data_IF_139248271107
#
_entry.id   IF_139248271107
#
_cell.length_a   1.000
_cell.length_b   1.000
_cell.length_c   1.000
_cell.angle_alpha   90.00
_cell.angle_beta   90.00
_cell.angle_gamma   90.00
#
_symmetry.space_group_name_H-M   'P 1'
#
loop_
_entity.id
_entity.type
_entity.pdbx_description
1 polymer ?
#
# COMPACT_ATOMS: atom_id res chain seq x y z
N UNK A 1 33.75 -13.70 12.83
CA UNK A 1 33.09 -14.19 14.41
C UNK A 1 32.02 -15.10 13.65
N UNK A 2 31.24 -15.93 14.37
CA UNK A 2 30.55 -16.84 13.89
C UNK A 2 29.08 -16.36 14.69
N UNK A 3 27.72 -16.24 13.91
CA UNK A 3 26.47 -15.79 14.61
C UNK A 3 25.85 -16.72 15.55
N UNK A 4 25.31 -16.57 16.63
CA UNK A 4 24.98 -17.08 17.56
C UNK A 4 23.75 -17.54 16.84
N UNK A 5 22.70 -17.03 16.14
CA UNK A 5 21.83 -17.63 15.38
C UNK A 5 22.06 -18.70 14.08
N UNK A 6 22.40 -18.07 13.45
CA UNK A 6 22.29 -18.79 12.02
C UNK A 6 24.06 -19.80 11.67
N UNK A 7 24.48 -19.24 12.94
CA UNK A 7 26.27 -20.18 13.31
C UNK A 7 27.11 -19.95 11.79
N UNK A 8 26.97 -18.68 10.73
CA UNK A 8 27.03 -18.16 9.67
C UNK A 8 28.43 -17.84 10.47
N UNK A 9 29.57 -17.40 9.08
CA UNK A 9 30.98 -17.40 9.59
C UNK A 9 30.78 -15.10 8.95
N UNK A 10 31.24 -14.65 9.59
CA UNK A 10 30.69 -13.23 9.08
C UNK A 10 32.10 -12.46 9.91
N UNK A 11 32.62 -11.40 9.05
CA UNK A 11 33.93 -10.57 9.15
C UNK A 11 33.90 -9.60 10.71
N UNK A 12 35.33 -10.00 11.25
CA UNK A 12 35.34 -9.29 12.56
C UNK A 12 34.93 -7.74 12.91
N UNK A 13 34.64 -6.83 11.80
CA UNK A 13 34.38 -5.40 11.93
C UNK A 13 32.84 -5.79 11.71
N UNK A 14 32.09 -6.83 11.46
CA UNK A 14 30.65 -6.79 11.20
C UNK A 14 30.04 -6.43 12.30
N UNK A 15 29.44 -5.51 12.40
CA UNK A 15 27.53 -5.51 13.53
C UNK A 15 26.63 -6.27 13.44
N UNK A 16 26.17 -6.64 12.29
CA UNK A 16 24.63 -7.65 11.88
C UNK A 16 25.44 -8.39 11.49
N UNK A 17 24.60 -9.81 11.44
CA UNK A 17 25.29 -11.07 10.65
C UNK A 17 24.42 -10.94 8.81
N UNK A 18 24.76 -10.77 8.24
CA UNK A 18 24.74 -10.91 6.67
C UNK A 18 23.47 -11.53 5.75
N UNK A 19 23.46 -12.63 6.79
CA UNK A 19 22.77 -13.94 6.30
C UNK A 19 21.56 -13.58 7.43
N UNK A 20 21.46 -13.22 8.54
CA UNK A 20 20.27 -13.70 9.14
C UNK A 20 19.90 -12.23 10.47
N UNK A 21 20.94 -11.26 10.10
CA UNK A 21 20.65 -9.75 10.52
C UNK A 21 20.24 -9.84 12.31
N UNK A 22 21.31 -11.04 12.42
CA UNK A 22 21.72 -10.93 14.31
C UNK A 22 22.41 -10.00 15.00
N UNK A 23 22.42 -9.25 15.81
CA UNK A 23 23.00 -8.15 16.37
C UNK A 23 24.31 -9.07 16.72
N UNK A 24 25.71 -8.57 16.28
CA UNK A 24 26.92 -9.84 16.50
C UNK A 24 27.26 -8.86 17.79
N UNK A 25 27.67 -7.64 17.92
CA UNK A 25 28.27 -7.13 18.78
C UNK A 25 27.45 -6.59 20.32
N UNK A 26 26.17 -7.13 20.20
CA UNK A 26 25.38 -6.95 21.67
C UNK A 26 24.67 -8.08 22.41
N UNK A 27 24.15 -8.08 23.43
CA UNK A 27 23.85 -8.26 24.93
C UNK A 27 22.61 -9.06 23.87
N UNK A 28 22.00 -10.63 24.01
CA UNK A 28 20.74 -11.18 23.11
C UNK A 28 19.62 -11.09 24.12
N UNK A 29 18.96 -9.56 24.85
CA UNK A 29 17.95 -9.04 25.43
C UNK A 29 17.42 -8.07 25.20
N UNK A 30 17.69 -7.84 23.77
CA UNK A 30 16.92 -6.84 22.79
C UNK A 30 16.59 -6.78 21.51
N UNK A 31 15.38 -8.09 21.53
CA UNK A 31 15.00 -8.33 19.92
C UNK A 31 14.29 -7.12 19.70
N UNK A 32 13.39 -6.46 20.94
CA UNK A 32 12.78 -5.70 20.18
C UNK A 32 13.29 -3.74 20.04
N UNK A 33 14.81 -3.96 20.07
CA UNK A 33 15.45 -2.66 19.73
C UNK A 33 16.48 -2.86 18.31
N UNK A 34 17.14 -3.98 17.89
CA UNK A 34 18.05 -3.95 17.29
C UNK A 34 17.64 -4.52 15.78
N UNK A 35 15.94 -4.50 15.56
CA UNK A 35 15.72 -4.67 14.05
C UNK A 35 14.80 -3.95 14.05
N UNK A 36 14.90 -2.81 13.43
CA UNK A 36 13.81 -1.79 12.64
C UNK A 36 14.26 -2.10 11.17
N UNK A 37 13.30 -2.02 10.22
CA UNK A 37 13.25 -1.59 8.56
C UNK A 37 13.72 -0.84 8.37
N UNK A 38 14.54 0.49 9.01
CA UNK A 38 15.03 1.53 8.87
C UNK A 38 15.83 1.43 9.85
N UNK A 39 17.44 1.51 9.63
CA UNK A 39 18.44 1.54 10.28
C UNK A 39 18.82 2.62 11.30
N UNK A 40 17.60 3.76 11.48
CA UNK A 40 17.49 5.38 12.07
C UNK A 40 16.71 5.18 13.11
N UNK A 41 15.74 4.26 13.60
CA UNK A 41 14.30 4.75 13.99
C UNK A 41 14.32 3.24 15.09
N UNK A 42 14.06 3.29 16.12
CA UNK A 42 13.74 2.43 17.45
C UNK A 42 12.33 1.80 16.98
N UNK A 43 12.19 0.27 17.28
CA UNK A 43 10.56 0.09 17.14
C UNK A 43 9.67 1.04 17.59
N UNK A 44 9.77 1.62 18.80
CA UNK A 44 9.01 1.94 19.51
C UNK A 44 8.89 3.69 19.49
N UNK A 45 9.40 4.22 18.32
CA UNK A 45 9.30 6.05 18.13
C UNK A 45 8.03 5.98 16.75
N UNK A 46 7.77 6.78 17.11
CA UNK A 46 6.28 7.32 16.12
C UNK A 46 6.62 8.47 15.73
N UNK A 47 7.47 8.07 14.41
CA UNK A 47 7.56 9.01 13.57
C UNK A 47 6.25 8.69 12.29
N UNK A 48 5.18 9.58 11.96
CA UNK A 48 4.17 9.68 11.72
C UNK A 48 4.27 9.27 10.18
N UNK A 49 5.51 9.96 9.78
CA UNK A 49 5.92 9.55 7.89
C UNK A 49 6.78 8.46 7.95
N UNK A 50 7.82 8.30 8.55
CA UNK A 50 8.35 6.95 8.78
C UNK A 50 7.48 5.58 8.81
N UNK A 51 6.18 6.08 9.26
CA UNK A 51 5.21 4.83 9.57
C UNK A 51 4.40 4.44 8.72
N UNK A 52 4.04 5.40 7.84
CA UNK A 52 3.54 5.40 6.88
C UNK A 52 4.57 5.01 5.33
N UNK A 53 5.68 5.53 5.67
CA UNK A 53 7.09 5.54 4.59
C UNK A 53 8.28 4.89 4.81
N UNK A 54 7.84 3.24 4.86
CA UNK A 54 8.77 2.92 5.39
C UNK A 54 10.60 2.20 4.69
N UNK A 55 10.19 2.23 3.68
CA UNK A 55 10.90 1.34 2.60
C UNK A 55 11.41 2.32 1.35
N UNK A 56 11.58 4.11 1.86
CA UNK A 56 11.74 4.54 0.38
C UNK A 56 13.33 5.49 0.85
N UNK A 57 14.66 4.85 -0.08
CA UNK A 57 15.48 5.83 -0.35
C UNK A 57 14.87 7.24 0.66
N UNK A 58 15.61 7.98 1.18
CA UNK A 58 15.41 9.85 1.19
C UNK A 58 14.81 10.26 -0.05
N UNK A 59 15.66 10.34 -1.08
CA UNK A 59 14.91 10.78 -2.72
C UNK A 59 14.00 10.22 -2.22
N UNK A 60 13.68 8.94 -2.75
CA UNK A 60 12.18 9.00 -3.17
C UNK A 60 11.31 9.45 -2.58
N UNK A 61 11.60 9.08 -0.96
CA UNK A 61 10.38 9.86 0.18
C UNK A 61 10.19 11.11 -0.47
N UNK A 62 11.26 12.03 -0.16
CA UNK A 62 11.05 13.14 -0.92
C UNK A 62 10.01 13.03 -1.91
N UNK A 63 10.15 13.00 -2.89
CA UNK A 63 9.39 12.65 -4.24
C UNK A 63 7.47 12.40 -3.70
N UNK A 64 7.34 11.26 -3.03
CA UNK A 64 6.05 11.18 -2.60
C UNK A 64 5.38 12.20 -1.67
N UNK A 65 6.28 12.46 -0.59
CA UNK A 65 5.76 13.33 -0.15
C UNK A 65 5.55 15.14 -0.70
N UNK A 66 6.11 15.77 -1.73
CA UNK A 66 5.65 16.27 -2.46
C UNK A 66 4.40 16.54 -3.52
N UNK A 67 4.42 15.02 -3.88
CA UNK A 67 2.96 14.37 -4.98
C UNK A 67 2.22 14.87 -3.73
N UNK A 68 2.33 14.20 -2.68
CA UNK A 68 1.07 14.46 -1.67
C UNK A 68 0.88 15.57 -1.21
N UNK A 69 1.86 16.35 -0.82
CA UNK A 69 1.50 18.05 -0.98
C UNK A 69 0.72 18.92 -2.07
N UNK A 70 1.49 18.56 -2.93
CA UNK A 70 0.58 18.76 -4.53
C UNK A 70 -0.74 18.12 -4.31
N UNK A 71 -1.14 17.53 -4.23
CA UNK A 71 -2.06 16.63 -4.35
C UNK A 71 -3.28 17.08 -3.23
N UNK A 72 -3.05 17.25 -2.21
CA UNK A 72 -3.92 18.32 -0.75
C UNK A 72 -3.51 20.07 -1.42
N UNK A 73 -2.44 20.23 -1.96
CA UNK A 73 -2.84 22.00 -2.52
C UNK A 73 -3.78 22.09 -3.14
N UNK A 74 -4.05 21.18 -4.38
CA UNK A 74 -4.96 20.99 -5.65
C UNK A 74 -6.32 20.95 -4.93
N UNK A 75 -6.50 20.05 -4.21
CA UNK A 75 -8.62 19.44 -3.51
C UNK A 75 -8.50 20.86 -2.51
N UNK A 76 -7.17 20.90 -1.73
CA UNK A 76 -7.97 22.65 -0.89
C UNK A 76 -8.44 23.79 -1.23
N UNK A 77 -7.38 24.02 -2.56
CA UNK A 77 -7.43 25.15 -3.58
C UNK A 77 -9.01 25.32 -4.41
N UNK A 78 -9.26 23.80 -4.99
CA UNK A 78 -10.33 23.62 -5.60
C UNK A 78 -11.91 24.05 -4.85
N UNK A 79 -11.60 23.40 -3.39
CA UNK A 79 -12.62 23.78 -2.29
C UNK A 79 -12.36 24.85 -2.11
N UNK A 80 -11.79 25.61 -2.07
CA UNK A 80 -11.49 27.12 -1.60
C UNK A 80 -12.30 27.72 -2.57
N UNK A 81 -12.01 27.27 -3.58
CA UNK A 81 -12.63 28.25 -5.11
C UNK A 81 -14.12 28.08 -5.11
N UNK A 82 -14.52 26.94 -4.48
CA UNK A 82 -15.99 26.58 -4.45
C UNK A 82 -16.28 26.11 -5.75
N UNK A 83 -15.07 25.25 -6.53
CA UNK A 83 -15.23 24.45 -7.69
C UNK A 83 -15.32 22.87 -7.49
N UNK A 84 -16.76 22.91 -6.82
CA UNK A 84 -16.98 21.13 -6.44
C UNK A 84 -16.83 20.17 -7.17
N UNK A 85 -16.84 20.14 -8.85
CA UNK A 85 -16.59 18.96 -9.46
C UNK A 85 -15.23 18.64 -9.25
N UNK A 86 -14.52 19.75 -9.28
CA UNK A 86 -12.91 19.82 -9.65
C UNK A 86 -12.68 19.25 -8.22
N UNK A 87 -12.89 19.39 -7.07
CA UNK A 87 -12.77 19.29 -5.66
C UNK A 87 -12.54 17.58 -5.53
N UNK A 88 -14.06 17.13 -6.20
CA UNK A 88 -14.45 15.66 -5.72
C UNK A 88 -14.10 15.19 -7.00
N UNK A 89 -13.72 15.66 -8.29
CA UNK A 89 -12.75 14.70 -8.91
C UNK A 89 -10.96 14.62 -8.61
N UNK A 90 -10.84 15.67 -8.15
CA UNK A 90 -9.14 15.60 -7.94
C UNK A 90 -9.21 14.82 -6.76
N UNK A 91 -9.63 14.95 -5.60
CA UNK A 91 -10.15 13.96 -4.56
C UNK A 91 -10.11 12.71 -4.68
N UNK A 92 -11.32 12.71 -5.66
CA UNK A 92 -10.95 11.01 -5.62
C UNK A 92 -10.49 10.18 -6.25
N UNK A 93 -9.73 10.71 -7.36
CA UNK A 93 -8.13 10.38 -7.99
C UNK A 93 -6.76 10.54 -7.70
N UNK A 94 -7.05 11.39 -7.19
CA UNK A 94 -5.07 12.18 -6.62
C UNK A 94 -4.57 11.30 -5.92
N UNK A 95 -5.53 11.40 -4.42
CA UNK A 95 -5.00 10.51 -3.32
C UNK A 95 -4.97 9.02 -3.55
N UNK A 96 -5.68 8.48 -4.11
CA UNK A 96 -5.81 7.05 -4.38
C UNK A 96 -4.75 6.64 -5.49
N UNK A 97 -4.49 7.31 -6.46
CA UNK A 97 -3.57 7.49 -7.18
C UNK A 97 -2.03 7.76 -6.67
N UNK A 98 -2.20 8.53 -6.19
CA UNK A 98 -0.38 9.36 -5.21
C UNK A 98 -0.14 7.48 -4.64
N UNK A 99 -1.19 7.04 -3.78
CA UNK A 99 -1.36 5.87 -2.82
C UNK A 99 -1.02 4.65 -3.18
N UNK A 100 -1.54 4.32 -5.21
CA UNK A 100 -1.22 3.28 -5.11
C UNK A 100 0.31 3.03 -6.28
N UNK A 101 0.52 4.32 -6.21
CA UNK A 101 1.95 4.75 -7.01
C UNK A 101 3.00 4.63 -5.80
N UNK A 102 2.89 4.88 -4.77
CA UNK A 102 3.66 5.15 -3.54
C UNK A 102 3.68 3.06 -2.97
N UNK A 103 2.22 2.31 -3.47
CA UNK A 103 2.58 1.48 -2.75
C UNK A 103 3.51 0.26 -3.69
N UNK A 104 2.74 0.78 -5.11
CA UNK A 104 4.31 0.13 -6.27
C UNK A 104 4.97 0.52 -6.23
N UNK A 105 5.65 1.71 -5.87
CA UNK A 105 7.10 1.81 -5.96
C UNK A 105 7.83 0.87 -4.53
N UNK A 106 6.82 0.95 -3.26
CA UNK A 106 7.74 0.58 -2.19
C UNK A 106 7.07 -0.89 -2.10
N UNK A 107 5.84 -1.66 -3.37
CA UNK A 107 6.24 -3.14 -3.72
C UNK A 107 7.55 -3.35 -3.48
N UNK A 108 8.02 -4.16 -2.72
CA UNK A 108 9.23 -5.06 -2.88
C UNK A 108 9.46 -5.81 -3.30
N UNK A 109 10.04 -5.99 -4.51
CA UNK A 109 9.55 -7.29 -5.11
C UNK A 109 8.22 -8.03 -5.37
N UNK A 110 8.56 -8.63 -7.22
CA UNK A 110 8.32 -8.89 -8.54
C UNK A 110 7.78 -8.57 -9.42
N UNK A 111 7.76 -8.58 -10.38
CA UNK A 111 7.22 -8.07 -11.92
C UNK A 111 5.86 -8.26 -12.24
N UNK A 112 4.95 -7.62 -10.97
CA UNK A 112 3.84 -7.15 -11.46
C UNK A 112 3.65 -5.68 -12.67
N UNK A 113 3.44 -6.05 -13.85
CA UNK A 113 3.33 -5.10 -15.02
C UNK A 113 2.08 -4.31 -14.41
N UNK A 114 2.95 -2.37 -15.11
CA UNK A 114 1.98 -1.43 -15.15
C UNK A 114 0.59 -1.80 -15.29
N UNK A 115 0.62 -2.84 -16.68
CA UNK A 115 -0.88 -2.97 -17.05
C UNK A 115 -1.70 -4.01 -16.13
N UNK A 116 -1.18 -4.45 -15.27
CA UNK A 116 -2.25 -5.72 -15.01
C UNK A 116 -2.74 -4.85 -13.52
N UNK A 117 -1.44 -3.56 -12.78
CA UNK A 117 -2.21 -3.39 -11.78
C UNK A 117 -3.71 -1.86 -12.14
N UNK A 118 -2.85 -1.26 -13.19
CA UNK A 118 -3.70 -1.25 -13.68
C UNK A 118 -5.28 -1.30 -14.38
N UNK A 119 -5.18 -2.32 -15.27
CA UNK A 119 -6.33 -3.52 -15.12
C UNK A 119 -7.23 -3.71 -14.25
N UNK A 120 -6.55 -3.88 -13.37
CA UNK A 120 -7.04 -4.34 -11.42
C UNK A 120 -7.81 -3.30 -11.58
N UNK A 121 -7.46 -2.00 -10.98
CA UNK A 121 -8.05 -0.87 -10.91
C UNK A 121 -9.25 -0.39 -12.43
N UNK A 122 -8.83 -0.51 -13.17
CA UNK A 122 -10.16 0.27 -13.84
C UNK A 122 -11.36 -1.45 -13.58
N UNK A 123 -11.09 -2.55 -13.89
CA UNK A 123 -11.50 -3.85 -13.71
C UNK A 123 -12.86 -3.63 -12.06
N UNK A 124 -12.12 -3.25 -11.16
CA UNK A 124 -12.52 -3.09 -9.71
C UNK A 124 -13.07 -1.54 -9.65
N UNK A 125 -12.86 -0.46 -10.33
CA UNK A 125 -13.66 0.67 -10.48
C UNK A 125 -15.28 0.25 -11.51
N UNK A 126 -15.01 -0.11 -12.55
CA UNK A 126 -16.26 -0.74 -13.52
C UNK A 126 -17.02 -1.62 -12.27
N UNK A 127 -16.43 -2.63 -11.71
CA UNK A 127 -17.45 -3.45 -10.88
C UNK A 127 -17.81 -2.54 -9.82
N UNK A 128 -17.26 -1.80 -9.37
CA UNK A 128 -17.64 -0.75 -8.34
C UNK A 128 -18.61 0.30 -8.92
N UNK A 129 -18.92 1.14 -9.92
CA UNK A 129 -19.63 1.53 -10.54
C UNK A 129 -21.53 0.40 -10.69
N UNK A 130 -20.80 -0.85 -11.44
CA UNK A 130 -22.16 -1.94 -11.49
C UNK A 130 -22.68 -1.44 -10.23
N UNK A 131 -22.01 -1.98 -8.91
CA UNK A 131 -22.64 -2.27 -7.89
C UNK A 131 -22.93 -1.15 -7.36
N UNK A 132 -22.95 -0.14 -7.48
CA UNK A 132 -23.29 1.33 -7.13
C UNK A 132 -24.73 1.63 -7.68
N UNK A 133 -24.37 1.46 -9.33
CA UNK A 133 -25.72 1.76 -9.80
C UNK A 133 -26.97 0.36 -9.17
N UNK A 134 -26.27 -0.58 -9.41
CA UNK A 134 -27.64 -1.70 -9.15
C UNK A 134 -28.21 -1.78 -7.64
N UNK A 135 -27.57 -1.37 -6.53
CA UNK A 135 -28.45 -1.01 -5.31
C UNK A 135 -28.61 0.06 -5.03
N UNK A 136 -28.00 1.31 -5.80
CA UNK A 136 -28.88 2.42 -5.86
C UNK A 136 -30.22 2.87 -6.81
N UNK A 137 -29.98 2.02 -8.00
CA UNK A 137 -31.27 2.57 -8.70
C UNK A 137 -32.59 1.26 -8.86
N UNK A 138 -31.58 -0.05 -8.64
CA UNK A 138 -32.73 -1.20 -8.48
C UNK A 138 -32.85 -1.40 -7.09
N UNK A 139 -32.58 -1.80 -6.29
CA UNK A 139 -32.74 -2.65 -5.24
C UNK A 139 -33.36 -1.50 -3.50
N UNK A 140 -32.60 -0.40 -3.55
CA UNK A 140 -33.22 0.66 -2.85
C UNK A 140 -33.75 2.02 -3.04
N UNK A 141 -33.64 2.30 -4.17
CA UNK A 141 -34.36 3.65 -4.65
C UNK A 141 -35.10 4.35 -3.84
N UNK A 142 -36.31 3.79 -3.27
CA UNK A 142 -36.87 4.71 -2.37
C UNK A 142 -36.52 5.09 -1.36
N UNK A 143 -35.77 3.90 -0.55
CA UNK A 143 -34.69 4.32 0.54
C UNK A 143 -33.84 5.31 0.68
N UNK A 144 -33.00 5.45 -0.78
CA UNK A 144 -32.21 6.22 -0.71
C UNK A 144 -32.73 7.73 -1.30
N UNK A 145 -33.79 8.08 -2.09
CA UNK A 145 -34.35 9.39 -1.96
C UNK A 145 -35.19 9.42 -0.57
N UNK A 146 -35.09 8.86 0.37
CA UNK A 146 -35.84 9.36 1.27
C UNK A 146 -34.17 9.75 2.45
N UNK A 147 -33.66 8.70 1.74
CA UNK A 147 -32.15 9.16 2.61
C UNK A 147 -31.21 10.64 2.52
N UNK A 148 -31.40 11.01 1.20
CA UNK A 148 -30.47 11.79 0.52
C UNK A 148 -30.93 13.25 0.99
N UNK A 149 -32.26 13.10 1.53
CA UNK A 149 -33.19 14.70 1.03
C UNK A 149 -33.22 15.50 2.57
N UNK A 150 -32.29 14.81 3.72
CA UNK A 150 -32.41 15.81 4.97
C UNK A 150 -31.02 15.69 5.99
N UNK A 151 -30.89 17.31 6.55
CA UNK A 151 -30.15 17.53 7.54
C UNK A 151 -31.13 17.01 8.48
N UNK A 152 -29.41 15.91 9.24
CA UNK A 152 -30.10 14.75 10.63
C UNK A 152 -29.74 15.16 11.50
N UNK A 153 -30.56 16.22 12.27
CA UNK A 153 -30.43 16.14 13.52
C UNK A 153 -31.53 15.58 14.78
N UNK A 154 -30.95 14.86 15.38
CA UNK A 154 -32.14 14.18 16.18
C UNK A 154 -32.05 12.60 16.15
N UNK A 155 -32.28 11.60 16.92
CA UNK A 155 -32.36 10.47 16.83
C UNK A 155 -33.89 9.93 16.57
N UNK A 156 -34.99 10.89 16.24
CA UNK A 156 -36.38 10.48 15.64
C UNK A 156 -36.06 9.94 14.45
N UNK A 157 -34.95 10.37 13.82
CA UNK A 157 -35.16 10.07 12.11
C UNK A 157 -34.39 9.23 11.73
N UNK A 158 -33.70 8.14 13.09
CA UNK A 158 -33.06 7.09 12.63
C UNK A 158 -34.38 6.14 11.70
N UNK A 159 -33.88 5.77 10.68
CA UNK A 159 -34.73 4.62 9.97
C UNK A 159 -32.99 2.94 10.14
N UNK A 160 -33.75 2.57 11.23
CA UNK A 160 -33.29 1.46 11.30
C UNK A 160 -32.64 0.57 10.36
N UNK A 161 -33.15 0.24 9.35
CA UNK A 161 -33.50 -0.73 8.00
C UNK A 161 -32.42 -0.07 6.98
N UNK A 162 -32.56 1.32 7.03
CA UNK A 162 -31.86 1.91 6.20
C UNK A 162 -29.92 2.06 6.63
N UNK A 163 -29.72 1.95 8.04
CA UNK A 163 -28.79 1.94 8.85
C UNK A 163 -28.23 0.89 8.48
N UNK A 164 -28.79 -0.44 8.54
CA UNK A 164 -28.60 -1.67 8.15
C UNK A 164 -28.08 -1.66 6.72
N UNK A 165 -28.72 -1.43 5.79
CA UNK A 165 -28.15 -1.33 4.52
C UNK A 165 -27.14 -1.18 4.69
N UNK A 166 -27.02 0.26 4.67
CA UNK A 166 -26.03 1.66 3.84
C UNK A 166 -24.85 1.35 5.27
N UNK A 167 -24.88 1.21 6.32
CA UNK A 167 -23.70 0.68 7.07
C UNK A 167 -23.15 -0.55 7.27
N UNK A 168 -24.04 -1.71 6.74
CA UNK A 168 -23.72 -2.98 7.28
C UNK A 168 -23.74 -4.16 5.85
N UNK A 169 -24.65 -4.05 4.70
CA UNK A 169 -25.17 -4.55 3.87
C UNK A 169 -23.97 -4.18 2.77
N UNK A 170 -24.29 -2.69 2.56
CA UNK A 170 -23.15 -2.42 1.24
C UNK A 170 -21.75 -3.04 1.76
N UNK A 171 -21.09 -2.01 2.83
CA UNK A 171 -19.85 -2.50 3.05
C UNK A 171 -19.20 -4.06 3.23
N UNK A 172 -20.41 -5.04 3.28
CA UNK A 172 -19.90 -6.63 3.15
C UNK A 172 -20.18 -6.64 2.39
N UNK A 173 -20.91 -6.08 0.99
CA UNK A 173 -20.88 -6.36 -0.68
C UNK A 173 -19.81 -5.75 -1.44
N UNK A 174 -19.33 -4.56 -1.09
CA UNK A 174 -18.79 -3.64 -1.29
C UNK A 174 -17.06 -4.52 -1.20
N UNK A 175 -16.79 -4.93 0.22
CA UNK A 175 -16.00 -6.05 0.97
C UNK A 175 -15.56 -7.21 0.05
N UNK A 176 -16.54 -7.95 -0.26
CA UNK A 176 -16.61 -8.98 -1.15
C UNK A 176 -16.14 -8.54 -2.96
N UNK A 177 -16.85 -7.23 -3.47
CA UNK A 177 -16.57 -7.23 -4.72
C UNK A 177 -15.23 -6.62 -4.64
N UNK A 178 -14.66 -5.68 -3.86
CA UNK A 178 -13.16 -5.61 -4.04
C UNK A 178 -12.21 -6.94 -3.95
N UNK A 179 -12.43 -7.74 -2.91
CA UNK A 179 -11.55 -8.61 -2.68
C UNK A 179 -11.39 -9.80 -3.90
N UNK A 180 -12.36 -9.54 -4.44
CA UNK A 180 -12.37 -10.74 -6.45
C UNK A 180 -11.59 -10.73 -6.88
N UNK A 181 -11.52 -9.24 -8.17
CA UNK A 181 -10.34 -9.55 -8.65
C UNK A 181 -9.13 -9.56 -7.91
N UNK A 182 -9.00 -9.15 -6.65
CA UNK A 182 -7.52 -9.33 -6.26
C UNK A 182 -6.75 -10.22 -5.66
N UNK A 183 -8.04 -11.04 -5.45
CA UNK A 183 -8.20 -12.84 -4.99
C UNK A 183 -7.30 -13.54 -6.13
N UNK A 184 -8.29 -13.33 -7.16
CA UNK A 184 -7.85 -13.93 -8.38
C UNK A 184 -6.73 -13.68 -9.07
N UNK A 185 -6.09 -12.57 -9.40
CA UNK A 185 -5.04 -12.28 -9.49
C UNK A 185 -4.08 -13.40 -8.60
N UNK A 186 -3.87 -12.71 -7.52
CA UNK A 186 -3.38 -13.51 -6.26
C UNK A 186 -3.52 -14.90 -6.39
N UNK A 187 -4.27 -15.87 -6.97
CA UNK A 187 -4.13 -17.33 -7.48
C UNK A 187 -2.55 -17.76 -8.40
N UNK A 188 -2.05 -16.56 -9.14
CA UNK A 188 -1.68 -16.55 -10.29
C UNK A 188 -0.58 -17.27 -9.66
N UNK A 189 0.92 -18.13 -10.40
CA UNK A 189 1.68 -18.87 -9.70
C UNK A 189 3.07 -17.25 -9.57
N UNK A 190 2.75 -16.18 -10.87
CA UNK A 190 3.77 -14.90 -10.85
C UNK A 190 3.54 -14.85 -9.70
N UNK A 191 2.45 -14.61 -9.11
CA UNK A 191 2.20 -13.63 -8.17
C UNK A 191 2.10 -14.48 -6.28
N UNK A 192 3.51 -15.02 -6.10
CA UNK A 192 3.30 -15.62 -5.09
C UNK A 192 4.10 -15.46 -3.63
N UNK A 193 4.02 -13.73 -3.82
CA UNK A 193 4.28 -13.23 -2.28
C UNK A 193 2.97 -12.94 -1.48
N UNK A 194 2.94 -12.17 -0.59
CA UNK A 194 2.07 -11.58 0.53
C UNK A 194 1.84 -10.45 -0.07
N UNK A 195 3.29 -9.61 -0.86
CA UNK A 195 3.55 -7.97 -0.66
C UNK A 195 2.41 -7.73 -2.31
N UNK A 196 2.94 -8.67 -3.20
CA UNK A 196 1.95 -8.37 -4.60
C UNK A 196 0.64 -8.84 -3.98
N UNK A 197 -0.37 -9.73 -3.28
CA UNK A 197 -1.18 -9.90 -2.52
C UNK A 197 -1.77 -8.42 -1.58
N UNK A 198 -1.35 -7.72 -1.35
CA UNK A 198 -1.28 -6.44 -0.86
C UNK A 198 -1.57 -5.52 -1.57
N UNK A 199 -0.97 -5.19 -2.31
CA UNK A 199 -0.96 -4.48 -3.49
C UNK A 199 -1.52 -4.21 -4.24
N UNK A 200 -2.51 -5.90 -4.66
CA UNK A 200 -3.83 -5.68 -5.70
C UNK A 200 -4.89 -5.44 -4.72
N UNK A 201 -4.43 -5.70 -3.46
CA UNK A 201 -5.96 -5.57 -2.24
C UNK A 201 -6.01 -4.19 -2.26
N UNK A 202 -4.51 -2.98 -2.18
CA UNK A 202 -4.88 -1.86 -2.07
C UNK A 202 -5.22 -1.20 -3.60
N UNK A 203 -4.89 -1.53 -4.25
CA UNK A 203 -5.45 -1.36 -5.74
C UNK A 203 -6.83 -1.17 -6.21
N UNK A 204 -7.25 -2.37 -6.14
CA UNK A 204 -8.67 -2.73 -5.53
C UNK A 204 -9.75 -1.90 -4.86
N UNK A 205 -9.08 -1.91 -3.69
CA UNK A 205 -9.84 -1.04 -2.82
C UNK A 205 -9.46 0.65 -2.92
N UNK A 206 -8.72 1.26 -3.30
CA UNK A 206 -8.66 2.33 -3.84
C UNK A 206 -9.44 2.40 -4.72
N UNK A 207 -9.56 1.71 -5.74
CA UNK A 207 -10.40 2.21 -6.75
C UNK A 207 -12.14 1.93 -6.66
N UNK A 208 -12.36 1.12 -5.95
CA UNK A 208 -13.46 1.00 -5.32
C UNK A 208 -13.99 1.92 -5.16
N UNK A 209 -13.22 2.97 -4.01
CA UNK A 209 -13.59 4.04 -3.50
C UNK A 209 -13.98 5.57 -4.07
N UNK A 210 -13.02 5.43 -5.07
CA UNK A 210 -12.54 6.24 -5.93
C UNK A 210 -13.87 6.69 -7.26
N UNK A 211 -14.00 5.40 -7.68
CA UNK A 211 -15.06 5.19 -8.64
C UNK A 211 -16.61 5.32 -8.19
N UNK A 212 -17.05 4.69 -6.76
CA UNK A 212 -18.15 4.71 -6.12
C UNK A 212 -18.41 6.12 -5.78
N UNK A 213 -17.50 6.98 -5.43
CA UNK A 213 -17.70 7.86 -4.85
C UNK A 213 -17.69 9.35 -6.01
N UNK A 214 -17.61 9.18 -7.20
CA UNK A 214 -17.91 9.54 -8.65
C UNK A 214 -19.58 9.18 -8.70
N UNK A 215 -19.76 8.11 -8.45
CA UNK A 215 -21.30 7.78 -8.29
C UNK A 215 -22.20 8.36 -7.82
N UNK A 216 -21.84 8.55 -6.46
CA UNK A 216 -22.52 8.42 -5.45
C UNK A 216 -22.98 10.21 -5.20
N UNK A 217 -21.46 11.28 -6.15
CA UNK A 217 -21.42 12.54 -6.24
C UNK A 217 -22.20 12.65 -7.77
N UNK A 218 -22.60 12.10 -8.13
CA UNK A 218 -23.07 12.32 -9.92
C UNK A 218 -23.64 13.63 -9.81
N UNK A 219 -24.59 14.22 -9.04
CA UNK A 219 -25.42 15.02 -8.96
C UNK A 219 -24.24 16.50 -8.88
N UNK A 220 -23.48 16.42 -8.44
CA UNK A 220 -22.24 17.74 -8.20
C UNK A 220 -21.91 18.22 -9.68
N UNK A 221 -21.63 16.89 -10.54
CA UNK A 221 -21.10 17.22 -11.85
C UNK A 221 -22.34 16.87 -13.27
N UNK A 222 -23.55 17.20 -12.83
CA UNK A 222 -24.60 17.07 -13.27
C UNK A 222 -25.24 18.73 -13.13
N UNK A 223 -25.01 19.13 -12.21
CA UNK A 223 -25.69 20.19 -11.43
C UNK A 223 -25.39 21.79 -12.33
N UNK A 224 -26.15 22.99 -12.64
CA UNK A 224 -26.02 23.89 -13.69
C UNK A 224 -25.11 24.85 -13.11
N UNK A 225 -24.73 24.55 -11.48
CA UNK A 225 -23.90 25.56 -10.98
C UNK A 225 -22.88 24.39 -10.90
N UNK A 226 -21.29 25.56 -11.34
CA UNK A 226 -20.18 24.49 -10.77
C UNK A 226 -19.45 25.29 -10.03
N UNK A 227 -20.27 26.60 -9.08
CA UNK A 227 -19.16 27.43 -8.18
C UNK A 227 -20.41 27.26 -6.83
N UNK A 228 -19.84 26.88 -5.68
CA UNK A 228 -20.88 26.95 -4.29
C UNK A 228 -20.28 28.27 -3.83
N UNK A 229 -20.67 28.71 -3.23
CA UNK A 229 -20.30 30.02 -2.13
C UNK A 229 -20.91 29.48 -0.96
N UNK A 230 -21.65 28.61 -1.01
CA UNK A 230 -22.25 28.54 0.32
C UNK A 230 -21.49 27.14 1.67
N UNK A 231 -21.41 26.81 2.73
CA UNK A 231 -20.93 25.52 3.68
C UNK A 231 -19.13 25.14 2.97
N UNK A 232 -18.71 25.61 2.29
CA UNK A 232 -17.60 25.30 2.03
C UNK A 232 -16.31 24.48 2.92
N UNK A 233 -16.46 25.27 4.59
CA UNK A 233 -16.33 24.44 5.64
C UNK A 233 -16.67 22.99 5.94
N UNK A 234 -17.89 22.87 5.24
CA UNK A 234 -18.44 21.42 5.80
C UNK A 234 -18.50 20.63 4.38
N UNK A 235 -18.23 20.91 3.35
CA UNK A 235 -17.34 20.16 2.14
C UNK A 235 -16.05 19.81 2.01
N UNK A 236 -15.23 20.83 2.66
CA UNK A 236 -13.64 20.59 3.05
C UNK A 236 -13.52 19.06 4.11
N UNK A 237 -14.48 19.24 4.83
CA UNK A 237 -14.73 17.84 5.67
C UNK A 237 -14.97 16.88 5.18
N UNK A 238 -16.45 16.85 4.40
CA UNK A 238 -17.20 15.60 3.19
C UNK A 238 -15.93 15.28 2.78
N UNK A 239 -15.01 16.41 1.57
CA UNK A 239 -14.26 15.98 0.64
C UNK A 239 -13.08 15.00 1.29
N UNK A 240 -12.61 15.93 2.55
CA UNK A 240 -11.35 14.90 3.36
C UNK A 240 -11.74 13.58 4.07
N UNK A 241 -12.99 13.23 4.68
CA UNK A 241 -13.68 11.69 5.30
C UNK A 241 -13.72 11.16 4.06
N UNK A 242 -14.75 11.69 2.79
CA UNK A 242 -15.14 10.50 2.66
C UNK A 242 -14.21 9.86 0.80
N UNK A 243 -12.93 11.21 0.62
CA UNK A 243 -12.26 11.02 -0.75
C UNK A 243 -10.85 10.30 0.18
N UNK A 244 -10.34 11.27 1.04
CA UNK A 244 -9.18 10.76 1.47
C UNK A 244 -9.18 9.20 1.93
N UNK A 245 -9.71 9.94 3.86
CA UNK A 245 -9.98 9.04 4.68
C UNK A 245 -10.62 7.95 4.22
N UNK A 246 -12.15 7.55 3.42
CA UNK A 246 -12.46 6.23 3.00
C UNK A 246 -11.23 5.24 2.05
N UNK A 247 -10.71 6.34 1.37
CA UNK A 247 -10.06 5.67 0.55
C UNK A 247 -9.05 4.70 0.84
N UNK A 248 -8.36 5.39 1.91
CA UNK A 248 -7.16 4.95 2.97
C UNK A 248 -7.08 3.87 3.32
N UNK A 249 -8.77 4.14 3.85
CA UNK A 249 -9.43 2.66 4.79
C UNK A 249 -9.99 1.62 3.88
N UNK A 250 -10.09 2.11 2.58
CA UNK A 250 -10.67 0.66 1.67
C UNK A 250 -9.86 -0.15 1.40
N UNK A 251 -8.63 0.96 0.91
CA UNK A 251 -7.29 0.25 0.44
C UNK A 251 -6.60 -0.21 1.36
N UNK A 252 -6.37 -0.09 2.41
CA UNK A 252 -5.38 -0.66 4.02
C UNK A 252 -6.69 -1.90 4.18
N UNK A 253 -7.69 -1.72 4.07
CA UNK A 253 -8.78 -3.09 5.02
C UNK A 253 -8.65 -4.33 4.06
N UNK A 254 -8.59 -4.31 2.16
CA UNK A 254 -8.94 -5.22 1.75
C UNK A 254 -7.15 -5.36 1.11
N UNK A 255 -6.59 -4.54 1.42
CA UNK A 255 -4.89 -4.90 1.17
C UNK A 255 -4.88 -5.71 2.22
N UNK A 256 -5.14 -5.59 3.21
CA UNK A 256 -4.97 -6.98 4.66
C UNK A 256 -5.27 -7.93 4.54
N UNK A 257 -6.76 -8.24 3.92
CA UNK A 257 -7.26 -9.52 3.64
C UNK A 257 -6.79 -10.19 2.25
N UNK A 258 -6.52 -9.74 1.31
CA UNK A 258 -5.64 -10.45 0.25
C UNK A 258 -3.95 -10.57 0.45
N UNK A 259 -3.18 -9.55 0.92
CA UNK A 259 -2.22 -9.89 1.71
C UNK A 259 -2.29 -11.51 2.39
N UNK A 260 -3.03 -11.66 3.51
CA UNK A 260 -3.26 -12.65 4.17
C UNK A 260 -3.74 -14.25 3.02
N UNK A 261 -4.18 -13.72 2.25
CA UNK A 261 -4.65 -14.75 0.92
C UNK A 261 -3.40 -15.85 0.32
N UNK A 262 -2.19 -14.53 0.05
CA UNK A 262 -0.93 -14.88 -0.60
C UNK A 262 -0.27 -15.53 0.35
N UNK A 263 -0.20 -15.46 1.51
CA UNK A 263 0.80 -16.02 2.17
C UNK A 263 1.60 -15.36 2.90
N UNK A 264 2.50 -15.80 3.62
CA UNK A 264 3.69 -14.91 4.18
C UNK A 264 5.13 -15.35 3.66
N UNK A 265 5.62 -16.16 3.04
CA UNK A 265 6.32 -16.69 1.97
C UNK A 265 6.05 -16.73 1.11
N UNK A 266 7.42 -17.46 -0.27
CA UNK A 266 7.36 -17.83 -0.79
C UNK A 266 6.49 -18.63 -1.18
N UNK A 267 5.06 -19.23 -1.41
CA UNK A 267 3.99 -20.28 -1.41
C UNK A 267 2.59 -19.28 -1.06
N UNK A 268 1.36 -19.76 -2.01
CA UNK A 268 0.16 -19.48 -1.77
C UNK A 268 -0.48 -20.38 -0.63
N UNK A 269 -0.84 -19.04 0.14
CA UNK A 269 -1.87 -19.35 1.61
C UNK A 269 -3.30 -20.17 1.67
N UNK A 270 -3.67 -19.39 0.25
CA UNK A 270 -5.13 -19.53 -0.15
C UNK A 270 -6.15 -19.44 0.97
N UNK A 271 -7.33 -20.14 1.04
CA UNK A 271 -8.41 -20.27 1.79
C UNK A 271 -8.30 -20.48 3.04
N UNK A 272 -6.93 -20.50 3.86
CA UNK A 272 -7.00 -20.81 4.91
C UNK A 272 -7.33 -20.08 6.32
N UNK A 273 -7.75 -20.41 7.55
CA UNK A 273 -8.04 -19.42 8.61
C UNK A 273 -8.13 -18.05 8.59
N UNK A 274 -6.69 -18.09 8.44
CA UNK A 274 -5.97 -16.35 8.21
C UNK A 274 -6.42 -15.92 7.14
N UNK A 275 -6.91 -16.23 6.16
CA UNK A 275 -7.41 -15.13 5.04
C UNK A 275 -9.43 -15.06 5.56
N UNK A 276 -9.72 -15.87 6.42
CA UNK A 276 -11.13 -15.51 6.72
C UNK A 276 -11.15 -14.40 8.02
N UNK A 277 -9.87 -14.69 8.92
CA UNK A 277 -9.56 -13.72 9.71
C UNK A 277 -9.42 -12.41 9.40
N UNK A 278 -8.72 -12.42 8.43
CA UNK A 278 -8.51 -10.60 8.04
C UNK A 278 -9.43 -10.75 7.16
N UNK A 279 -9.96 -11.39 6.20
CA UNK A 279 -11.28 -10.55 5.52
C UNK A 279 -12.27 -10.05 6.39
N UNK A 280 -12.36 -10.63 7.70
CA UNK A 280 -13.70 -10.83 8.69
C UNK A 280 -13.06 -9.10 9.59
N UNK A 281 -11.61 -9.27 9.51
CA UNK A 281 -11.01 -7.33 10.11
C UNK A 281 -11.31 -6.76 9.11
N UNK A 282 -11.06 -7.05 7.58
CA UNK A 282 -11.64 -5.86 6.59
C UNK A 282 -13.32 -5.52 6.65
N UNK A 283 -13.94 -6.48 6.85
CA UNK A 283 -15.65 -5.80 6.95
C UNK A 283 -15.50 -5.31 7.72
N UNK A 284 -15.64 -6.02 9.29
CA UNK A 284 -15.21 -5.33 10.32
C UNK A 284 -14.71 -3.43 10.26
N UNK A 285 -14.11 -3.40 9.98
CA UNK A 285 -13.76 -1.88 9.72
C UNK A 285 -14.16 -1.36 8.59
N UNK A 286 -14.39 -1.61 7.43
CA UNK A 286 -15.85 -1.01 6.59
C UNK A 286 -17.14 -0.75 7.09
N UNK A 287 -17.54 -1.98 8.05
CA UNK A 287 -18.97 -1.55 8.66
C UNK A 287 -18.81 -0.51 9.78
N UNK A 288 -17.79 -0.69 10.80
CA UNK A 288 -17.61 0.19 11.60
C UNK A 288 -17.30 2.04 11.16
N UNK A 289 -16.49 1.79 10.14
CA UNK A 289 -16.37 3.04 9.29
C UNK A 289 -17.59 3.66 8.97
N UNK A 290 -18.31 3.10 8.41
CA UNK A 290 -19.36 3.70 8.19
C UNK A 290 -20.91 3.80 9.16
N UNK A 291 -20.50 2.59 9.84
CA UNK A 291 -21.99 3.12 11.04
C UNK A 291 -21.47 3.88 12.23
N UNK A 292 -20.02 4.02 12.38
CA UNK A 292 -19.57 5.27 12.88
C UNK A 292 -20.04 6.50 12.68
N UNK A 293 -19.10 6.88 11.45
CA UNK A 293 -19.79 8.13 10.45
C UNK A 293 -21.00 8.16 10.86
N UNK A 294 -22.01 7.50 10.30
CA UNK A 294 -23.57 7.44 10.34
C UNK A 294 -24.41 7.94 12.02
N UNK A 295 -23.82 7.05 12.60
CA UNK A 295 -24.22 7.33 13.98
C UNK A 295 -23.62 8.64 14.07
N UNK A 296 -22.65 9.16 14.09
CA UNK A 296 -22.32 10.34 14.35
C UNK A 296 -22.57 11.80 13.62
N UNK A 297 -23.23 11.64 12.43
CA UNK A 297 -23.81 12.32 11.47
C UNK A 297 -25.22 12.51 12.19
N UNK A 298 -25.72 12.11 13.43
CA UNK A 298 -27.02 12.86 14.40
C UNK A 298 -26.85 13.85 15.37
N UNK A 299 -25.56 13.73 15.27
CA UNK A 299 -25.06 14.53 16.37
C UNK A 299 -24.37 16.08 15.96
N UNK A 300 -24.78 17.35 17.06
CA UNK A 300 -23.96 18.49 16.40
C UNK A 300 -22.78 18.20 16.24
N UNK A 301 -22.15 18.85 14.53
CA UNK A 301 -20.78 18.66 14.32
C UNK A 301 -20.68 17.51 13.92
N UNK A 302 -21.65 16.77 13.51
CA UNK A 302 -22.01 15.22 13.29
C UNK A 302 -20.68 14.79 11.70
N UNK A 303 -20.47 15.54 10.78
CA UNK A 303 -19.63 15.65 9.94
C UNK A 303 -17.75 15.87 10.73
N UNK A 304 -17.42 16.12 11.61
CA UNK A 304 -16.24 16.60 11.84
C UNK A 304 -15.67 15.72 12.50
N UNK A 305 -16.67 15.04 13.96
CA UNK A 305 -16.78 13.61 14.49
C UNK A 305 -16.48 12.34 13.62
N UNK A 306 -17.47 12.49 12.74
CA UNK A 306 -17.27 11.59 11.89
C UNK A 306 -16.10 11.15 10.67
N UNK A 307 -15.49 12.33 10.90
CA UNK A 307 -13.92 12.70 10.10
C UNK A 307 -12.75 12.15 11.37
N UNK A 308 -13.12 12.68 12.20
CA UNK A 308 -12.18 12.13 13.29
C UNK A 308 -12.54 10.51 13.88
N UNK A 309 -13.46 9.98 13.83
CA UNK A 309 -13.77 8.44 13.98
C UNK A 309 -12.92 7.85 12.83
N UNK A 310 -12.92 8.55 11.67
CA UNK A 310 -12.51 7.77 9.82
C UNK A 310 -10.98 7.83 10.29
N UNK A 311 -9.90 8.74 11.28
CA UNK A 311 -8.87 8.82 11.31
C UNK A 311 -8.19 7.71 12.56
N UNK A 312 -9.01 7.51 13.30
CA UNK A 312 -9.44 6.75 14.43
C UNK A 312 -9.33 5.13 13.84
N UNK A 313 -10.27 4.41 12.79
CA UNK A 313 -10.49 3.13 12.23
C UNK A 313 -9.22 3.52 11.66
N UNK A 314 -8.64 4.40 10.39
CA UNK A 314 -7.51 4.17 9.97
C UNK A 314 -6.12 4.23 10.28
N UNK A 315 -6.03 4.89 11.77
CA UNK A 315 -4.98 4.24 12.11
C UNK A 315 -4.68 3.16 13.12
N UNK A 316 -5.72 2.59 13.37
CA UNK A 316 -5.90 0.72 14.05
C UNK A 316 -5.09 0.32 12.77
N UNK A 317 -5.85 0.63 11.02
CA UNK A 317 -5.28 -0.01 9.60
C UNK A 317 -4.11 0.32 9.72
N UNK A 318 -3.33 1.36 10.14
CA UNK A 318 -2.20 1.36 9.57
C UNK A 318 -1.28 0.53 10.19
N UNK A 319 -1.53 0.84 12.00
CA UNK A 319 -0.70 0.19 12.83
C UNK A 319 -1.06 -1.49 12.90
N UNK A 320 -2.04 -1.93 11.85
CA UNK A 320 -2.04 -3.31 11.87
C UNK A 320 -1.64 -3.84 10.31
N UNK A 321 -1.64 -3.07 9.24
CA UNK A 321 -0.72 -3.21 8.28
C UNK A 321 0.87 -3.44 8.60
N UNK A 322 0.91 -2.68 9.55
CA UNK A 322 2.45 -2.15 9.69
C UNK A 322 3.36 -3.75 10.09
N UNK A 323 2.63 -3.84 11.69
CA UNK A 323 2.70 -5.23 12.68
C UNK A 323 2.54 -6.69 11.83
N UNK A 324 1.28 -6.78 10.76
CA UNK A 324 1.92 -7.63 9.72
C UNK A 324 2.64 -7.67 8.91
N UNK A 325 3.03 -6.91 8.12
CA UNK A 325 4.39 -6.73 7.23
C UNK A 325 5.62 -7.48 7.61
N UNK A 326 5.82 -6.55 9.03
CA UNK A 326 6.96 -6.95 9.79
C UNK A 326 7.25 -8.81 10.26
N UNK A 327 6.22 -8.78 10.59
CA UNK A 327 6.02 -10.56 10.91
C UNK A 327 6.66 -10.84 9.64
N UNK A 328 5.65 -10.96 8.63
CA UNK A 328 5.50 -11.46 7.10
C UNK A 328 7.17 -11.56 7.14
N UNK A 329 7.97 -10.36 6.73
CA UNK A 329 9.34 -10.26 6.34
C UNK A 329 10.38 -11.03 7.50
N UNK A 330 10.29 -10.94 8.37
CA UNK A 330 10.76 -11.71 8.93
C UNK A 330 10.29 -13.67 9.07
N UNK A 331 9.66 -13.89 8.93
CA UNK A 331 9.04 -15.01 8.62
C UNK A 331 9.51 -15.66 7.07
N UNK A 332 9.82 -14.82 6.15
CA UNK A 332 9.93 -14.94 4.66
C UNK A 332 11.81 -14.96 4.75
N UNK A 333 11.96 -13.77 5.74
CA UNK A 333 13.66 -13.95 5.44
C UNK A 333 14.25 -15.25 6.27
N UNK A 334 13.19 -15.83 7.44
CA UNK A 334 13.99 -17.21 7.94
C UNK A 334 13.75 -18.05 6.95
N UNK A 335 12.63 -18.41 6.47
CA UNK A 335 12.32 -19.64 5.49
C UNK A 335 13.15 -19.73 4.39
N UNK A 336 13.51 -18.18 3.91
CA UNK A 336 14.88 -18.92 2.61
C UNK A 336 16.03 -18.41 3.23
N UNK A 337 16.77 -18.60 4.69
CA UNK A 337 17.83 -18.42 5.26
C UNK A 337 18.24 -20.21 5.51
N UNK A 338 16.92 -20.83 5.80
CA UNK A 338 16.87 -21.96 5.86
C UNK A 338 16.40 -23.22 4.79
N UNK A 339 15.73 -22.74 3.69
CA UNK A 339 15.64 -23.19 2.48
C UNK A 339 16.69 -23.07 0.93
N UNK A 340 17.89 -21.97 1.62
CA UNK A 340 18.79 -21.53 0.23
C UNK A 340 20.24 -22.46 1.41
N UNK A 341 20.53 -23.01 1.82
CA UNK A 341 21.64 -24.03 2.25
C UNK A 341 23.08 -24.43 1.31
N UNK A 342 23.65 -23.20 0.77
CA UNK A 342 24.73 -22.88 0.14
C UNK A 342 23.90 -22.27 -1.25
N UNK A 343 22.61 -22.46 -1.75
CA UNK A 343 22.11 -22.41 -3.43
C UNK A 343 21.85 -21.25 -3.56
N UNK A 344 22.45 -20.34 -4.58
CA UNK A 344 22.48 -19.29 -4.60
C UNK A 344 20.61 -18.77 -5.07
N UNK A 345 20.12 -17.75 -3.94
CA UNK A 345 18.17 -17.52 -3.83
C UNK A 345 18.60 -16.36 -5.53
N UNK A 346 17.25 -16.64 -6.02
CA UNK A 346 17.29 -15.01 -7.13
C UNK A 346 17.36 -13.97 -6.69
N UNK A 347 17.51 -13.89 -5.67
CA UNK A 347 17.37 -12.91 -4.82
C UNK A 347 18.63 -12.41 -4.04
N UNK A 348 19.79 -13.13 -4.06
CA UNK A 348 20.89 -12.86 -3.85
C UNK A 348 21.96 -11.45 -4.27
N UNK A 349 22.58 -11.18 -3.50
CA UNK A 349 23.66 -9.69 -3.74
C UNK A 349 24.38 -10.84 -4.87
N UNK A 350 24.82 -9.99 -5.49
CA UNK A 350 26.05 -10.10 -6.64
C UNK A 350 27.42 -9.03 -5.86
N UNK A 351 28.48 -9.46 -6.41
CA UNK A 351 29.61 -8.99 -6.01
C UNK A 351 29.67 -7.54 -6.58
N UNK A 352 30.42 -6.60 -5.82
CA UNK A 352 29.63 -5.44 -5.90
C UNK A 352 28.43 -4.60 -5.69
N UNK A 353 27.51 -4.81 -5.47
CA UNK A 353 26.58 -4.16 -4.77
C UNK A 353 26.37 -3.47 -3.53
N UNK A 354 25.99 -2.02 -3.36
CA UNK A 354 26.07 -1.03 -2.53
C UNK A 354 25.23 -1.52 -1.79
N UNK A 355 25.02 -1.11 -0.69
CA UNK A 355 23.40 -0.34 0.08
C UNK A 355 23.08 0.92 0.07
N UNK A 356 22.07 1.09 -0.29
CA UNK A 356 21.75 1.95 -0.12
C UNK A 356 21.10 3.19 0.29
N UNK A 357 21.31 2.46 1.79
CA UNK A 357 21.17 3.45 3.22
C UNK A 357 22.58 3.70 3.97
N UNK A 358 23.52 3.21 3.98
CA UNK A 358 24.78 3.41 4.26
C UNK A 358 26.02 3.36 2.95
N UNK A 359 25.60 2.96 2.05
CA UNK A 359 26.49 3.36 0.99
C UNK A 359 27.72 2.30 1.09
N UNK A 360 27.44 1.52 2.30
CA UNK A 360 28.68 0.21 2.09
C UNK A 360 28.47 -1.19 1.90
N UNK A 361 29.71 -1.73 0.48
CA UNK A 361 29.96 -2.59 0.16
C UNK A 361 28.97 -3.92 0.83
N UNK A 362 28.19 -5.04 0.03
CA UNK A 362 27.19 -5.93 0.23
C UNK A 362 28.21 -7.13 0.06
N UNK A 363 28.21 -7.63 0.90
CA UNK A 363 28.81 -9.25 0.76
C UNK A 363 28.08 -10.29 -0.49
N UNK A 364 28.69 -10.64 -0.80
CA UNK A 364 28.02 -11.67 -1.92
C UNK A 364 26.76 -13.00 -1.29
N UNK A 365 25.55 -12.81 -1.51
CA UNK A 365 24.40 -13.77 -0.96
C UNK A 365 24.32 -12.82 0.59
N UNK A 366 24.23 -11.77 0.81
CA UNK A 366 23.90 -11.44 1.65
C UNK A 366 21.80 -10.82 1.57
N UNK A 367 21.68 -10.92 2.75
CA UNK A 367 20.40 -11.06 2.94
C UNK A 367 20.32 -9.75 3.55
N UNK A 368 21.01 -9.08 4.75
CA UNK A 368 21.30 -8.12 5.58
C UNK A 368 22.63 -7.11 5.39
N UNK A 369 22.65 -6.13 5.49
CA UNK A 369 24.07 -5.32 5.22
C UNK A 369 24.38 -5.68 6.90
N UNK A 370 26.05 -5.67 6.67
CA UNK A 370 26.38 -5.98 7.76
C UNK A 370 26.89 -4.89 8.84
N UNK A 371 26.91 -3.17 8.21
CA UNK A 371 27.14 -2.20 9.13
C UNK A 371 25.89 -1.83 9.67
N UNK A 372 24.69 -1.41 8.83
CA UNK A 372 23.38 -0.62 9.22
C UNK A 372 22.25 -1.76 9.51
N UNK A 373 22.28 -3.25 9.31
CA UNK A 373 21.45 -4.19 9.63
C UNK A 373 20.55 -4.05 8.91
N UNK A 374 20.41 -3.17 7.64
CA UNK A 374 19.13 -3.31 6.56
C UNK A 374 18.97 -4.58 6.00
N UNK A 375 18.09 -4.77 5.71
CA UNK A 375 17.87 -6.01 4.72
C UNK A 375 18.07 -5.45 3.31
N UNK A 376 18.89 -6.27 2.30
CA UNK A 376 18.75 -5.92 1.06
C UNK A 376 17.42 -6.56 0.55
N UNK A 377 16.81 -7.09 1.14
CA UNK A 377 15.21 -7.16 0.35
C UNK A 377 14.73 -5.99 0.78
N UNK A 378 14.41 -5.36 1.74
CA UNK A 378 13.98 -4.47 1.88
C UNK A 378 14.27 -3.07 1.44
N UNK A 379 15.10 -2.98 -0.11
CA UNK A 379 15.33 -2.02 -0.91
C UNK A 379 14.71 -1.86 -1.88
N UNK A 380 13.77 -0.36 -1.92
CA UNK A 380 13.35 -0.20 -3.14
C UNK A 380 13.53 -0.44 -5.00
N UNK A 381 13.05 -0.83 -5.60
CA UNK A 381 12.88 -1.06 -6.64
C UNK A 381 14.00 -0.50 -7.58
N UNK A 382 13.98 1.06 -7.30
CA UNK A 382 14.93 1.73 -7.69
C UNK A 382 16.53 2.09 -7.27
N UNK A 383 16.27 1.77 -5.82
CA UNK A 383 17.67 1.10 -4.89
C UNK A 383 17.81 0.59 -5.59
N UNK A 384 17.68 -0.61 -6.18
CA UNK A 384 18.23 -1.84 -6.78
C UNK A 384 18.98 -1.80 -7.79
N UNK A 385 17.86 -1.11 -9.00
CA UNK A 385 18.47 -0.23 -10.08
C UNK A 385 19.52 0.11 -10.06
N UNK A 386 19.79 1.04 -8.74
CA UNK A 386 21.03 1.57 -8.60
C UNK A 386 22.61 0.96 -8.04
N UNK A 387 22.03 -0.10 -7.08
CA UNK A 387 23.03 -1.20 -6.92
C UNK A 387 23.36 -2.42 -7.73
N UNK A 388 22.89 -2.89 -8.94
CA UNK A 388 23.01 -3.40 -10.40
C UNK A 388 23.59 -2.95 -11.30
N UNK A 389 23.13 -1.33 -11.19
CA UNK A 389 24.11 0.12 -12.29
C UNK A 389 25.40 -0.40 -11.46
N UNK A 390 25.55 -0.16 -10.34
CA UNK A 390 26.93 0.30 -9.67
C UNK A 390 27.90 -1.19 -9.82
N UNK A 391 27.11 -2.37 -10.04
CA UNK A 391 27.74 -3.41 -10.23
C UNK A 391 28.38 -3.47 -11.64
N UNK A 392 27.92 -2.79 -12.43
CA UNK A 392 27.96 -2.67 -13.96
C UNK A 392 28.60 -1.91 -14.37
N UNK A 393 29.43 -1.07 -13.65
CA UNK A 393 30.67 -0.18 -14.08
C UNK A 393 31.96 0.24 -13.40
N UNK A 394 32.65 -1.19 -13.23
CA UNK A 394 33.75 -1.11 -13.53
C UNK A 394 34.38 -0.69 -14.32
N UNK A 395 35.95 0.22 -14.37
CA UNK A 395 36.04 1.10 -15.02
C UNK A 395 37.20 0.46 -16.36
N UNK A 396 36.81 0.09 -17.25
CA UNK A 396 37.75 0.34 -18.55
C UNK A 396 38.62 -1.07 -18.91
N UNK A 397 37.80 -2.06 -18.93
CA UNK A 397 38.74 -2.80 -19.94
C UNK A 397 38.51 -2.13 -21.24
N UNK A 398 39.34 -1.23 -22.17
CA UNK A 398 39.21 -1.12 -23.80
C UNK A 398 40.22 -2.13 -24.03
N UNK A 399 39.92 -2.92 -25.37
CA UNK A 399 40.80 -2.94 -26.41
C UNK A 399 40.99 -1.96 -27.58
N UNK A 400 41.42 -1.48 -27.77
CA UNK A 400 41.85 -0.68 -29.14
C UNK A 400 42.26 -1.05 -30.21
N UNK A 401 42.07 -0.77 -31.52
CA UNK A 401 42.54 -0.76 -32.35
C UNK A 401 42.89 -1.86 -33.19
N UNK A 402 42.78 -2.04 -34.55
CA UNK A 402 43.26 -2.66 -35.64
C UNK A 402 42.77 -3.04 -36.83
N UNK A 403 42.32 -2.30 -37.91
CA UNK A 403 41.71 -2.34 -38.84
C UNK A 403 42.60 -3.27 -39.58
N UNK A 404 41.74 -4.57 -40.49
CA UNK A 404 42.48 -5.34 -41.06
C UNK A 404 41.75 -5.50 -42.01
N UNK A 405 42.16 -5.04 -43.23
CA UNK A 405 41.24 -5.05 -44.70
C UNK A 405 42.16 -6.65 -45.24
N UNK A 406 41.12 -7.69 -45.88
CA UNK A 406 41.88 -8.88 -46.18
C UNK A 406 40.94 -9.35 -47.10
N UNK A 407 40.70 -9.01 -48.59
CA UNK A 407 40.33 -9.80 -49.27
C UNK A 407 40.75 -10.63 -50.09
N UNK A 408 39.99 -11.93 -50.04
CA UNK A 408 40.11 -13.06 -51.04
C UNK A 408 39.12 -14.15 -50.76
N UNK A 409 38.17 -13.78 -52.04
CA UNK A 409 37.68 -14.94 -52.75
C UNK A 409 37.33 -15.95 -52.70
N UNK A 410 36.38 -16.83 -53.09
CA UNK A 410 36.01 -16.72 -54.48
C UNK A 410 34.53 -17.72 -54.83
N UNK A 411 33.93 -17.53 -55.42
CA UNK A 411 32.85 -18.79 -55.96
C UNK A 411 32.56 -20.19 -55.34
N UNK A 412 31.35 -20.08 -55.16
CA UNK A 412 30.22 -21.16 -56.22
C UNK A 412 28.62 -20.77 -55.32
#
# INVERSE_FOLDING_TARGET
MACPTCSTESPEVALYCYRCGASLRGSASTRAGSYAVQSSEGVNQFALISTILPHSNRQTADNYRWAMILSAVLIVAATGLGLLPIAVASAAFLIPIVYLVYVYDVNMWEDAPVPVVAALFVGTGVLSVLVTLFFFRWVFEDEFNTFAAGSRVGIDSLSLPALLIFAVLLPIVAEIAKNLGAVFLATRPQFDDMVDGLTFGIAAGTAYAALETIVLYSSVFTSADFRTTDGLASWAVVVVNLMVVKSLIYGTATGIAVAAFSGKGEGYDGFKPSYFAAFGLAVAANVGYWLGVRMLSYVPFGQALGLLWGFVILTVLVLRIRVTMQAALLEAAVEDAVRTDGIRSKRATVDDSVCPECENPLLDNSNFCMVCGTSVRSSSHQARRRMSASAGGGPGGGPGDGPGDGATGGAA
#
